data_IF_222685012514
#
_entry.id   IF_222685012514
#
_cell.length_a   1.000
_cell.length_b   1.000
_cell.length_c   1.000
_cell.angle_alpha   90.00
_cell.angle_beta   90.00
_cell.angle_gamma   90.00
#
_symmetry.space_group_name_H-M   'P 1'
#
loop_
_entity.id
_entity.type
_entity.pdbx_description
1 polymer ?
#
# COMPACT_ATOMS: atom_id res chain seq x y z
N UNK A 1 13.02 6.71 12.83
CA UNK A 1 12.54 5.70 12.20
C UNK A 1 10.79 5.99 12.28
N UNK A 2 10.38 5.75 10.92
CA UNK A 2 8.86 6.43 11.37
C UNK A 2 7.83 5.39 10.42
N UNK A 3 7.15 4.87 10.80
CA UNK A 3 6.03 3.78 10.42
C UNK A 3 4.79 4.84 10.03
N UNK A 4 3.96 4.74 8.46
CA UNK A 4 2.88 5.28 8.03
C UNK A 4 2.14 3.81 8.04
N UNK A 5 0.99 3.99 8.46
CA UNK A 5 0.11 2.54 7.73
C UNK A 5 -1.25 3.13 7.57
N UNK A 6 -1.81 2.98 6.66
CA UNK A 6 -3.00 3.11 5.49
C UNK A 6 -3.70 2.26 5.07
N UNK A 7 -5.30 2.98 5.29
CA UNK A 7 -6.35 1.35 4.87
C UNK A 7 -6.74 2.87 3.48
N UNK A 8 -6.24 2.03 2.21
CA UNK A 8 -6.10 3.02 1.66
C UNK A 8 -7.73 2.81 0.61
N UNK A 9 -8.59 1.90 0.72
CA UNK A 9 -10.19 1.97 0.22
C UNK A 9 -9.85 1.12 -1.13
N UNK A 10 -8.81 1.03 -2.37
CA UNK A 10 -8.09 1.04 -3.20
C UNK A 10 -7.24 2.18 -3.40
N UNK A 11 -6.06 1.46 -3.62
CA UNK A 11 -4.63 2.16 -4.16
C UNK A 11 -4.67 3.14 -5.51
N UNK A 12 -4.76 2.51 -6.44
CA UNK A 12 -5.29 3.53 -7.65
C UNK A 12 -6.24 4.77 -7.21
N UNK A 13 -7.72 4.34 -6.41
CA UNK A 13 -8.42 5.41 -6.02
C UNK A 13 -7.62 6.85 -5.57
N UNK A 14 -7.15 6.65 -4.58
CA UNK A 14 -6.38 6.96 -3.78
C UNK A 14 -4.90 7.90 -4.23
N UNK A 15 -4.22 7.14 -5.18
CA UNK A 15 -2.88 7.43 -5.16
C UNK A 15 -1.90 8.74 -4.68
N UNK A 16 -2.63 9.89 -5.28
CA UNK A 16 -2.57 11.44 -5.14
C UNK A 16 -2.24 11.44 -3.58
N UNK A 17 -3.83 11.28 -2.58
CA UNK A 17 -3.69 11.48 -0.86
C UNK A 17 -2.51 10.35 -0.56
N UNK A 18 -1.82 9.29 -0.63
CA UNK A 18 -1.07 8.33 -0.45
C UNK A 18 0.42 9.35 -0.63
N UNK A 19 0.56 9.28 -1.89
CA UNK A 19 1.76 10.51 -2.44
C UNK A 19 1.91 11.79 -1.64
N UNK A 20 0.82 12.39 -1.00
CA UNK A 20 0.91 13.85 0.12
C UNK A 20 1.60 13.36 1.23
N UNK A 21 0.73 12.18 2.07
CA UNK A 21 1.35 11.60 2.91
C UNK A 21 2.69 11.33 2.99
N UNK A 22 3.07 10.57 2.02
CA UNK A 22 4.30 10.05 1.88
C UNK A 22 5.47 11.32 2.03
N UNK A 23 4.91 12.60 1.26
CA UNK A 23 5.59 13.56 0.96
C UNK A 23 6.12 14.36 2.11
N UNK A 24 4.27 14.59 2.89
CA UNK A 24 4.51 15.11 3.96
C UNK A 24 5.01 14.44 5.57
N UNK A 25 5.09 13.09 5.92
CA UNK A 25 5.58 12.62 6.73
C UNK A 25 7.12 11.90 6.63
N UNK A 26 7.62 11.47 5.05
CA UNK A 26 8.80 10.92 5.03
C UNK A 26 8.49 9.52 5.94
N UNK A 27 8.01 8.61 5.41
CA UNK A 27 7.86 7.76 6.37
C UNK A 27 9.21 6.50 5.58
N UNK A 28 9.88 5.56 6.89
CA UNK A 28 10.90 4.95 6.72
C UNK A 28 9.72 3.67 5.74
N UNK A 29 8.54 3.60 6.77
CA UNK A 29 8.14 2.10 6.03
C UNK A 29 6.51 2.57 6.28
N UNK A 30 5.85 1.82 4.95
CA UNK A 30 4.87 2.38 4.38
C UNK A 30 3.82 1.31 4.47
N UNK A 31 2.82 0.54 5.30
CA UNK A 31 1.88 -0.43 5.08
C UNK A 31 0.89 -0.30 4.79
N UNK A 32 0.42 -0.80 3.56
CA UNK A 32 -1.09 0.26 2.92
C UNK A 32 -2.05 -1.62 2.78
N UNK A 33 -3.23 -1.26 3.71
CA UNK A 33 -4.34 -2.33 3.61
C UNK A 33 -5.14 -1.66 2.46
N UNK A 34 -6.08 -2.89 2.27
CA UNK A 34 -7.39 -2.60 1.56
C UNK A 34 -7.15 -2.12 0.13
N UNK A 35 -6.01 -2.86 -0.26
CA UNK A 35 -5.02 -1.58 -1.41
C UNK A 35 -6.24 -2.49 -2.75
N UNK A 36 -6.83 -3.73 -2.91
CA UNK A 36 -7.75 -4.39 -4.08
C UNK A 36 -7.14 -3.85 -5.20
N UNK A 37 -5.65 -4.45 -5.05
CA UNK A 37 -4.88 -5.03 -6.29
C UNK A 37 -5.20 -6.34 -6.60
N UNK A 38 -5.45 -5.95 -7.83
CA UNK A 38 -5.29 -7.69 -9.00
C UNK A 38 -3.81 -8.47 -8.96
N UNK A 39 -4.26 -9.60 -9.29
CA UNK A 39 -2.78 -9.82 -9.28
C UNK A 39 -1.77 -9.38 -10.64
N UNK A 40 -2.54 -9.01 -11.45
CA UNK A 40 -1.86 -8.22 -12.84
C UNK A 40 -1.02 -7.11 -12.68
N UNK A 41 -1.65 -6.51 -11.27
CA UNK A 41 -1.44 -5.30 -10.52
C UNK A 41 0.32 -4.78 -10.70
N UNK A 42 1.05 -3.99 -11.10
CA UNK A 42 2.26 -4.06 -10.49
C UNK A 42 2.30 -2.27 -9.62
N UNK A 43 2.22 -2.12 -8.93
CA UNK A 43 2.26 -0.86 -7.97
C UNK A 43 3.93 -0.56 -7.65
N UNK A 44 4.40 0.74 -8.19
CA UNK A 44 5.46 0.57 -7.90
C UNK A 44 5.28 2.40 -7.23
N UNK A 45 6.22 2.23 -6.13
CA UNK A 45 6.38 3.83 -5.57
C UNK A 45 7.96 3.98 -5.28
N UNK A 46 8.29 4.91 -6.58
CA UNK A 46 9.91 5.31 -6.34
C UNK A 46 10.07 5.74 -4.52
N UNK A 47 11.31 5.24 -4.91
CA UNK A 47 12.31 5.24 -3.52
C UNK A 47 11.72 4.30 -2.72
N UNK A 48 11.31 3.72 -2.84
CA UNK A 48 10.47 2.13 -1.74
C UNK A 48 11.00 0.94 -2.66
N UNK A 49 10.98 -0.23 -1.93
CA UNK A 49 11.32 -1.43 -2.27
C UNK A 49 9.46 -1.90 -1.93
N UNK A 50 8.93 -2.44 -2.66
CA UNK A 50 7.53 -2.71 -2.66
C UNK A 50 7.52 -4.73 -2.46
N UNK A 51 6.94 -4.54 -1.26
CA UNK A 51 6.68 -6.19 -0.82
C UNK A 51 4.72 -6.22 -0.84
N UNK A 52 4.22 -7.45 -1.15
CA UNK A 52 3.15 -7.40 -1.84
C UNK A 52 2.99 -8.70 -1.69
N UNK A 53 1.96 -9.18 -0.35
CA UNK A 53 1.79 -10.52 -0.26
C UNK A 53 0.06 -10.47 -0.71
N UNK A 54 -0.14 -11.36 -2.23
CA UNK A 54 -0.79 -11.95 -2.89
C UNK A 54 -1.64 -12.61 -2.24
N UNK A 55 -2.78 -12.59 -1.83
CA UNK A 55 -3.69 -13.99 -0.91
C UNK A 55 -3.92 -14.80 -2.33
N UNK A 56 -3.47 -15.95 -2.66
CA UNK A 56 -4.34 -16.82 -3.94
C UNK A 56 -5.68 -16.95 -4.05
N UNK A 57 -6.32 -17.18 -2.62
CA UNK A 57 -7.47 -17.98 -2.23
C UNK A 57 -8.09 -16.88 -1.44
N UNK A 58 -9.50 -16.48 -1.82
CA UNK A 58 -10.75 -16.21 -0.84
C UNK A 58 -10.62 -16.05 0.47
N UNK A 59 -9.36 -16.06 1.20
CA UNK A 59 -9.07 -16.06 2.59
C UNK A 59 -9.06 -14.66 3.59
N UNK A 60 -10.10 -13.96 3.44
CA UNK A 60 -9.72 -12.59 4.29
C UNK A 60 -8.55 -12.75 4.67
N UNK A 61 -8.35 -11.44 5.87
CA UNK A 61 -7.48 -11.03 6.51
C UNK A 61 -7.66 -12.13 7.88
N UNK A 62 -7.05 -12.77 7.93
CA UNK A 62 -7.02 -13.97 9.49
C UNK A 62 -5.95 -13.15 10.39
N UNK A 63 -6.67 -12.54 11.59
CA UNK A 63 -5.66 -11.75 12.49
C UNK A 63 -5.07 -12.93 13.52
#
# INVERSE_FOLDING_TARGET
MSLLQCKCRGFYAHVEEIKQQISSLHPSILCLQETHFRPNDNPMLRGYDVYRADKPFFDRASG
#
